data_IF_311934888221
#
_entry.id   IF_311934888221
#
_cell.length_a   1.000
_cell.length_b   1.000
_cell.length_c   1.000
_cell.angle_alpha   90.00
_cell.angle_beta   90.00
_cell.angle_gamma   90.00
#
_symmetry.space_group_name_H-M   'P 1'
#
loop_
_entity.id
_entity.type
_entity.pdbx_description
1 polymer ?
#
# COMPACT_ATOMS: atom_id res chain seq x y z
N UNK A 1 -23.61 -3.36 -3.77
CA UNK A 1 -23.60 -4.26 -2.20
C UNK A 1 -23.97 -2.80 -1.55
N UNK A 2 -25.59 -3.55 -1.46
CA UNK A 2 -26.52 -2.68 -0.16
C UNK A 2 -25.78 -2.69 1.21
N UNK A 3 -25.12 -1.75 1.93
CA UNK A 3 -24.72 -1.88 2.97
C UNK A 3 -25.55 -2.24 3.95
N UNK A 4 -25.43 -3.69 4.46
CA UNK A 4 -26.46 -3.87 5.75
C UNK A 4 -26.18 -2.43 6.84
N UNK A 5 -27.45 -2.22 7.66
CA UNK A 5 -27.51 -0.91 8.45
C UNK A 5 -27.47 -1.58 9.19
N UNK A 6 -26.19 -2.06 9.92
CA UNK A 6 -26.17 -1.99 11.70
C UNK A 6 -25.05 -1.49 12.32
N UNK A 7 -25.37 -0.28 12.46
CA UNK A 7 -25.11 0.67 13.28
C UNK A 7 -25.76 0.91 14.34
N UNK A 8 -25.66 0.91 15.66
CA UNK A 8 -25.84 2.04 16.60
C UNK A 8 -25.18 3.51 15.92
N UNK A 9 -25.72 4.62 15.81
CA UNK A 9 -25.33 5.45 15.12
C UNK A 9 -24.25 6.04 15.89
N UNK A 10 -22.93 6.51 15.59
CA UNK A 10 -21.92 6.88 15.77
C UNK A 10 -22.07 8.55 16.28
N UNK A 11 -22.12 9.18 16.95
CA UNK A 11 -22.88 10.26 16.96
C UNK A 11 -21.66 11.34 17.46
N UNK A 12 -19.98 11.11 17.38
CA UNK A 12 -19.10 11.81 17.05
C UNK A 12 -18.45 12.17 15.75
N UNK A 13 -17.26 13.26 15.58
CA UNK A 13 -17.24 13.19 14.48
C UNK A 13 -16.89 12.44 13.23
N UNK A 14 -17.36 12.71 12.27
CA UNK A 14 -17.31 11.77 11.24
C UNK A 14 -16.21 10.77 10.96
N UNK A 15 -14.86 11.72 10.98
CA UNK A 15 -13.83 11.31 10.65
C UNK A 15 -13.34 9.84 11.36
N UNK A 16 -14.18 9.57 12.93
CA UNK A 16 -13.96 8.60 13.60
C UNK A 16 -15.16 7.91 13.81
N UNK A 17 -15.95 7.89 12.22
CA UNK A 17 -17.25 7.08 11.97
C UNK A 17 -17.18 5.47 11.70
N UNK A 18 -15.42 5.65 10.86
CA UNK A 18 -14.78 4.26 9.93
C UNK A 18 -13.87 4.16 10.24
N UNK A 19 -13.07 2.97 9.87
CA UNK A 19 -11.52 3.17 9.60
C UNK A 19 -11.12 3.55 8.88
N UNK A 20 -11.18 3.89 7.17
CA UNK A 20 -10.95 4.39 5.92
C UNK A 20 -10.76 5.96 6.36
N UNK A 21 -11.49 6.52 6.92
CA UNK A 21 -11.27 8.00 7.31
C UNK A 21 -10.45 8.13 7.67
N UNK A 22 -9.66 8.26 9.05
CA UNK A 22 -8.81 8.58 9.51
C UNK A 22 -7.59 8.73 8.78
N UNK A 23 -7.61 6.97 8.62
CA UNK A 23 -6.10 6.31 8.23
C UNK A 23 -5.74 6.74 6.82
N UNK A 24 -6.87 7.10 6.08
CA UNK A 24 -6.55 7.50 4.46
C UNK A 24 -6.57 8.69 4.76
N UNK A 25 -6.63 9.51 5.56
CA UNK A 25 -6.39 10.75 5.48
C UNK A 25 -5.33 11.28 5.61
N UNK A 26 -4.84 10.44 7.36
CA UNK A 26 -3.63 10.47 7.89
C UNK A 26 -2.46 10.29 6.52
N UNK A 27 -2.47 8.72 6.14
CA UNK A 27 -1.92 7.98 4.96
C UNK A 27 -1.40 8.98 4.41
N UNK A 28 -2.38 9.64 3.62
CA UNK A 28 -1.81 10.96 2.12
C UNK A 28 -1.28 12.37 2.91
N UNK A 29 -1.69 12.18 3.58
CA UNK A 29 -0.90 14.03 3.76
C UNK A 29 0.57 13.47 4.20
N UNK A 30 0.72 12.51 4.94
CA UNK A 30 2.21 11.80 5.64
C UNK A 30 2.68 11.41 4.34
N UNK A 31 2.40 10.49 3.21
CA UNK A 31 3.09 10.14 1.91
C UNK A 31 3.50 11.59 1.63
N UNK A 32 2.73 12.67 1.05
CA UNK A 32 3.29 13.94 0.79
C UNK A 32 4.11 14.74 1.74
N UNK A 33 4.39 14.62 2.44
CA UNK A 33 5.05 15.45 3.86
C UNK A 33 6.12 14.68 3.88
N UNK A 34 6.43 13.19 3.70
CA UNK A 34 7.52 12.21 3.91
C UNK A 34 8.40 12.68 2.79
N UNK A 35 7.90 12.83 1.63
CA UNK A 35 8.49 13.14 0.55
C UNK A 35 8.93 14.29 0.32
N UNK A 36 8.07 15.40 0.43
CA UNK A 36 8.49 16.59 0.88
C UNK A 36 9.65 17.23 1.83
N UNK A 37 9.59 16.82 2.66
CA UNK A 37 11.03 16.29 4.14
C UNK A 37 11.97 15.78 2.75
N UNK A 38 12.05 14.38 2.79
CA UNK A 38 12.67 13.36 1.95
C UNK A 38 13.78 14.81 1.02
N UNK A 39 13.20 14.81 0.15
CA UNK A 39 14.03 15.17 -1.10
C UNK A 39 15.19 16.28 -0.76
N UNK A 40 14.94 17.25 -0.04
CA UNK A 40 15.59 18.35 0.65
C UNK A 40 16.98 17.50 1.62
N UNK A 41 16.59 16.53 2.40
CA UNK A 41 17.41 15.80 3.25
C UNK A 41 18.45 14.86 2.09
N UNK A 42 17.56 14.40 1.32
CA UNK A 42 18.51 13.75 0.35
C UNK A 42 19.49 14.16 -0.44
N UNK A 43 19.35 15.56 -0.59
CA UNK A 43 20.53 16.33 -1.83
C UNK A 43 21.07 17.35 -0.42
N UNK A 44 20.64 16.54 0.52
CA UNK A 44 21.93 17.65 1.84
C UNK A 44 21.64 19.24 2.15
N UNK A 45 20.34 19.44 1.58
CA UNK A 45 19.84 20.77 2.04
C UNK A 45 19.34 21.27 3.28
N UNK A 46 18.91 19.94 3.78
CA UNK A 46 18.30 19.84 4.94
C UNK A 46 18.88 18.87 6.05
N UNK A 47 18.99 18.92 7.36
CA UNK A 47 19.35 17.68 8.77
C UNK A 47 17.98 17.54 9.27
N UNK A 48 17.79 17.08 9.83
CA UNK A 48 16.66 16.09 11.17
C UNK A 48 17.50 15.56 12.02
N UNK A 49 17.48 15.62 13.44
CA UNK A 49 18.15 14.67 14.22
C UNK A 49 17.59 13.61 14.46
N UNK A 50 17.66 12.58 13.77
CA UNK A 50 17.13 11.79 13.17
C UNK A 50 17.75 9.99 13.25
N UNK A 51 17.95 8.76 13.75
CA UNK A 51 19.15 8.01 13.80
C UNK A 51 18.90 7.48 12.83
N UNK A 52 18.10 7.48 11.69
CA UNK A 52 18.33 7.05 10.34
C UNK A 52 19.20 8.05 9.42
N UNK A 53 19.76 6.98 8.53
CA UNK A 53 19.86 7.82 7.19
C UNK A 53 18.85 8.23 6.25
N UNK A 54 19.19 9.54 5.41
CA UNK A 54 17.91 9.81 4.81
C UNK A 54 17.30 8.73 3.69
N UNK A 55 17.85 7.86 3.37
CA UNK A 55 17.40 6.81 2.21
C UNK A 55 16.36 5.57 3.38
N UNK A 56 17.12 5.33 4.76
CA UNK A 56 16.58 4.52 5.34
C UNK A 56 15.35 4.93 5.93
N UNK A 57 15.20 6.26 6.18
CA UNK A 57 14.19 7.07 6.90
C UNK A 57 12.89 7.55 5.63
N UNK A 58 13.46 7.47 4.46
CA UNK A 58 12.36 7.44 3.31
C UNK A 58 11.95 6.03 3.16
N UNK A 59 12.95 4.87 3.10
CA UNK A 59 12.32 3.47 2.79
C UNK A 59 11.57 3.04 4.52
N UNK A 60 11.51 3.51 5.69
CA UNK A 60 10.63 3.46 6.63
C UNK A 60 9.59 4.04 6.35
N UNK A 61 9.82 5.44 6.61
CA UNK A 61 8.35 6.04 6.27
C UNK A 61 7.15 5.68 4.88
N UNK A 62 7.97 5.17 4.11
CA UNK A 62 7.03 4.43 2.97
C UNK A 62 6.43 3.06 3.31
N UNK A 63 7.48 2.51 4.18
CA UNK A 63 6.86 1.06 4.28
C UNK A 63 6.27 0.84 4.94
N UNK A 64 6.58 1.38 6.66
CA UNK A 64 6.10 1.00 7.96
C UNK A 64 5.28 2.57 8.25
N UNK A 65 5.34 3.51 7.75
CA UNK A 65 4.60 4.53 7.84
C UNK A 65 3.13 5.37 7.25
N UNK A 66 3.52 5.38 6.11
CA UNK A 66 2.32 5.68 4.75
C UNK A 66 1.37 4.14 4.85
N UNK A 67 1.95 3.01 4.51
CA UNK A 67 1.55 1.99 3.89
C UNK A 67 0.75 1.23 4.94
N UNK A 68 1.31 0.90 6.44
CA UNK A 68 0.36 1.17 7.68
C UNK A 68 -0.62 1.47 7.61
N UNK A 69 -0.90 2.88 7.64
CA UNK A 69 -2.16 3.60 7.95
C UNK A 69 -2.98 3.08 6.57
N UNK A 70 -2.91 3.32 5.55
CA UNK A 70 -3.62 3.16 4.58
C UNK A 70 -4.50 1.32 4.68
N UNK A 71 -3.14 0.57 4.76
CA UNK A 71 -3.69 -0.86 5.04
C UNK A 71 -4.54 -0.68 6.38
N UNK A 72 -4.41 -0.22 7.54
CA UNK A 72 -5.79 -0.20 8.58
C UNK A 72 -6.57 0.13 8.36
N UNK A 73 -6.86 1.38 7.37
CA UNK A 73 -7.73 2.10 6.95
C UNK A 73 -8.72 0.93 6.08
N UNK A 74 -8.08 0.44 5.29
CA UNK A 74 -8.76 -0.96 4.75
C UNK A 74 -9.36 -1.70 5.14
N UNK A 75 -8.30 -2.52 5.88
CA UNK A 75 -8.44 -3.43 6.90
C UNK A 75 -9.82 -3.65 7.70
N UNK A 76 -9.52 -2.11 8.43
CA UNK A 76 -10.88 -1.75 9.13
C UNK A 76 -11.94 -1.28 9.01
N UNK A 77 -12.17 -1.43 7.45
CA UNK A 77 -13.57 -1.23 6.55
C UNK A 77 -13.57 -2.48 5.84
N UNK A 78 -12.84 -3.07 5.42
CA UNK A 78 -13.13 -4.51 4.61
C UNK A 78 -13.85 -6.05 6.14
N UNK A 79 -12.96 -6.02 7.07
CA UNK A 79 -12.99 -7.17 8.34
C UNK A 79 -14.65 -7.17 8.96
N UNK A 80 -15.11 -6.01 8.70
CA UNK A 80 -16.35 -5.89 9.70
C UNK A 80 -17.88 -6.56 8.09
N UNK A 81 -17.19 -5.95 6.93
CA UNK A 81 -18.03 -6.67 5.94
C UNK A 81 -17.62 -8.53 5.88
N UNK A 82 -16.06 -8.93 6.20
CA UNK A 82 -16.30 -10.40 6.01
C UNK A 82 -16.69 -11.09 7.59
N UNK A 83 -16.83 -10.52 8.22
CA UNK A 83 -17.17 -10.92 9.83
C UNK A 83 -18.60 -10.70 10.13
N UNK A 84 -18.93 -10.17 9.34
CA UNK A 84 -20.53 -9.57 10.03
C UNK A 84 -20.46 -8.79 11.24
N UNK A 85 -19.27 -8.36 11.92
CA UNK A 85 -19.54 -7.68 13.21
C UNK A 85 -19.43 -6.23 12.96
N UNK A 86 -19.57 -5.94 14.38
CA UNK A 86 -19.25 -4.37 14.04
C UNK A 86 -18.22 -3.41 13.66
N UNK A 87 -18.30 -2.42 13.03
CA UNK A 87 -16.62 -1.55 12.72
C UNK A 87 -16.39 -1.20 14.05
N UNK A 88 -14.98 -1.33 14.15
CA UNK A 88 -14.50 -0.32 14.92
C UNK A 88 -15.16 1.51 14.62
N UNK A 89 -14.93 2.44 16.02
CA UNK A 89 -15.47 3.44 15.89
C UNK A 89 -14.89 4.41 17.07
N UNK A 90 -15.04 5.59 16.78
CA UNK A 90 -14.67 6.45 17.96
C UNK A 90 -13.30 6.56 18.87
N UNK A 91 -13.17 5.81 20.31
CA UNK A 91 -12.11 6.63 20.73
C UNK A 91 -11.15 5.13 20.75
N UNK A 92 -11.59 4.07 20.01
CA UNK A 92 -10.88 3.23 19.61
C UNK A 92 -10.02 3.54 18.45
N UNK A 93 -10.83 4.00 17.19
CA UNK A 93 -9.72 4.74 16.10
C UNK A 93 -8.74 6.02 16.68
N UNK A 94 -9.63 6.63 17.37
CA UNK A 94 -8.26 7.77 17.79
C UNK A 94 -7.09 6.90 18.52
N UNK A 95 -6.92 5.70 19.56
CA UNK A 95 -5.74 5.46 20.05
C UNK A 95 -4.87 5.02 19.11
N UNK A 96 -5.42 4.51 17.68
CA UNK A 96 -4.91 3.57 16.76
C UNK A 96 -3.98 5.11 15.72
N UNK A 97 -4.72 5.96 15.91
CA UNK A 97 -4.39 7.30 15.28
C UNK A 97 -3.48 8.01 15.64
N UNK A 98 -3.52 7.94 17.46
CA UNK A 98 -2.51 9.06 18.15
C UNK A 98 -1.17 7.99 18.03
N UNK A 99 -1.08 6.52 18.38
CA UNK A 99 -0.26 5.58 18.21
C UNK A 99 0.57 5.88 16.80
N UNK A 100 -0.22 5.58 15.48
CA UNK A 100 0.56 6.03 14.22
C UNK A 100 0.97 7.55 14.62
N UNK A 101 0.63 8.42 14.80
CA UNK A 101 1.05 9.80 14.70
C UNK A 101 2.27 9.74 15.71
N UNK A 102 1.70 9.13 16.97
CA UNK A 102 3.06 9.17 17.84
C UNK A 102 4.43 8.73 17.57
N UNK A 103 4.36 7.55 16.48
CA UNK A 103 5.52 6.61 15.80
C UNK A 103 6.11 7.71 14.80
N UNK A 104 5.22 8.19 13.59
CA UNK A 104 5.94 9.43 13.26
C UNK A 104 6.95 10.13 13.80
N UNK A 105 6.22 11.00 14.72
CA UNK A 105 6.76 12.20 15.57
C UNK A 105 8.34 11.25 16.09
N UNK A 106 8.34 10.15 16.31
CA UNK A 106 9.70 9.85 17.27
C UNK A 106 10.67 9.37 16.85
N UNK A 107 9.79 8.83 15.31
CA UNK A 107 10.86 8.91 14.09
C UNK A 107 11.78 9.98 14.33
N UNK A 108 11.24 10.46 13.70
CA UNK A 108 11.32 12.05 13.16
C UNK A 108 12.56 12.59 14.05
N UNK A 109 12.35 12.40 15.79
CA UNK A 109 13.53 12.77 16.63
C UNK A 109 14.21 11.80 17.05
N UNK A 110 14.45 10.29 16.45
CA UNK A 110 14.77 9.65 17.03
C UNK A 110 16.54 9.57 17.49
N UNK A 111 17.14 10.68 17.48
CA UNK A 111 18.25 10.67 17.82
C UNK A 111 18.10 11.65 18.79
N UNK A 112 17.10 12.42 19.98
CA UNK A 112 17.30 12.40 21.34
C UNK A 112 16.71 11.71 22.04
N UNK A 113 16.08 10.93 21.49
CA UNK A 113 15.06 10.12 22.40
C UNK A 113 16.11 8.07 22.13
N UNK A 114 16.90 8.28 21.68
CA UNK A 114 17.40 7.11 21.42
C UNK A 114 16.42 6.10 20.35
N UNK A 115 17.37 5.47 19.76
CA UNK A 115 16.41 4.18 19.01
C UNK A 115 15.93 3.34 19.58
N UNK A 116 15.64 2.84 20.70
CA UNK A 116 15.04 1.94 21.71
C UNK A 116 13.62 2.78 21.90
N UNK A 117 14.19 3.70 22.36
CA UNK A 117 12.36 4.60 22.80
C UNK A 117 11.51 4.84 21.25
N UNK A 118 12.47 5.17 20.54
CA UNK A 118 11.74 5.42 19.05
C UNK A 118 11.32 4.09 18.10
N UNK A 119 11.61 3.34 18.61
CA UNK A 119 11.45 1.59 17.63
C UNK A 119 10.01 1.21 19.15
N UNK A 120 10.17 1.32 19.66
CA UNK A 120 8.88 1.32 21.18
C UNK A 120 7.71 1.98 20.57
N UNK A 121 7.82 3.15 20.86
CA UNK A 121 6.44 3.97 19.84
C UNK A 121 6.33 3.97 18.82
N UNK A 122 7.38 3.21 17.86
CA UNK A 122 6.62 3.59 16.19
C UNK A 122 6.19 2.19 16.25
N UNK A 123 6.83 1.03 16.79
CA UNK A 123 6.05 0.04 16.26
C UNK A 123 4.77 -0.31 16.81
N UNK A 124 4.06 0.27 18.12
CA UNK A 124 2.95 0.25 19.04
C UNK A 124 1.98 0.27 17.88
N UNK A 125 1.94 1.06 16.60
CA UNK A 125 0.93 0.96 16.27
C UNK A 125 0.64 -0.28 15.51
N UNK A 126 1.36 -0.47 14.65
CA UNK A 126 1.51 -1.95 14.19
C UNK A 126 0.95 -3.03 15.44
N UNK A 127 1.33 -2.98 16.39
CA UNK A 127 0.78 -4.03 16.97
C UNK A 127 -0.25 -4.13 17.47
N UNK A 128 -1.14 -2.80 17.59
CA UNK A 128 -2.05 -2.62 18.23
C UNK A 128 -3.25 -2.79 17.10
N UNK A 129 -2.83 -2.59 15.72
CA UNK A 129 -3.39 -2.91 14.36
C UNK A 129 -3.65 -4.76 14.35
N UNK A 130 -2.04 -5.34 14.77
CA UNK A 130 -2.29 -6.82 14.44
C UNK A 130 -3.39 -7.25 15.68
N UNK A 131 -3.52 -6.62 16.85
CA UNK A 131 -4.33 -7.18 18.25
C UNK A 131 -5.68 -6.86 17.80
N UNK A 132 -5.89 -5.76 17.15
CA UNK A 132 -7.83 -5.00 16.48
C UNK A 132 -7.71 -6.93 15.75
N UNK A 133 -7.73 -6.53 14.36
CA UNK A 133 -7.61 -7.35 13.24
C UNK A 133 -7.73 -8.99 13.08
N UNK A 134 -6.39 -9.27 14.44
CA UNK A 134 -6.52 -10.84 14.82
C UNK A 134 -8.05 -10.76 15.41
N UNK A 135 -8.16 -9.89 16.58
CA UNK A 135 -9.90 -10.38 17.12
C UNK A 135 -10.60 -10.45 16.94
N UNK A 136 -10.74 -9.23 15.63
CA UNK A 136 -11.93 -9.78 14.72
C UNK A 136 -12.46 -10.43 13.92
N UNK A 137 -11.06 -11.15 13.47
CA UNK A 137 -11.12 -12.35 12.27
C UNK A 137 -11.36 -13.76 13.27
N UNK A 138 -10.92 -13.19 14.21
CA UNK A 138 -11.07 -15.00 15.22
C UNK A 138 -12.38 -15.17 15.65
N UNK A 139 -12.79 -13.93 16.34
CA UNK A 139 -14.08 -14.02 17.07
C UNK A 139 -15.39 -14.07 16.21
N UNK A 140 -15.27 -13.88 14.48
CA UNK A 140 -15.52 -13.74 13.53
C UNK A 140 -15.93 -15.23 12.59
N UNK A 141 -14.76 -16.19 13.28
CA UNK A 141 -14.60 -17.28 12.83
C UNK A 141 -14.12 -17.35 11.42
N UNK A 142 -13.41 -16.13 11.06
CA UNK A 142 -13.52 -15.71 9.23
C UNK A 142 -12.18 -16.03 9.01
N UNK A 143 -12.16 -17.64 9.19
CA UNK A 143 -10.67 -18.50 8.58
C UNK A 143 -9.34 -17.97 7.25
N UNK A 144 -10.41 -17.87 5.97
CA UNK A 144 -10.28 -17.51 5.07
C UNK A 144 -9.78 -15.91 4.80
N UNK A 145 -10.03 -15.13 5.60
CA UNK A 145 -9.71 -13.92 5.98
C UNK A 145 -8.55 -13.88 6.80
N UNK A 146 -8.32 -14.81 7.46
CA UNK A 146 -6.62 -14.63 8.42
C UNK A 146 -5.56 -14.58 7.47
N UNK A 147 -5.41 -14.48 6.37
CA UNK A 147 -3.81 -14.44 5.73
C UNK A 147 -3.24 -12.86 5.70
N UNK A 148 -4.18 -11.89 5.43
CA UNK A 148 -4.37 -10.40 6.13
C UNK A 148 -3.70 -10.32 6.99
N UNK A 149 -3.93 -10.75 8.39
CA UNK A 149 -4.09 -10.64 9.55
C UNK A 149 -2.10 -11.12 10.13
N UNK A 150 -1.97 -12.23 8.98
CA UNK A 150 -0.91 -12.64 9.17
C UNK A 150 0.33 -12.07 8.38
N UNK A 151 -0.10 -11.10 7.22
CA UNK A 151 0.81 -10.14 6.63
C UNK A 151 1.32 -9.08 7.32
N UNK A 152 0.06 -8.90 8.10
CA UNK A 152 0.13 -7.39 9.40
C UNK A 152 1.00 -7.80 10.82
N UNK A 153 0.90 -9.12 10.82
CA UNK A 153 2.37 -9.34 11.66
C UNK A 153 3.54 -9.32 11.12
N UNK A 154 3.48 -9.67 9.97
CA UNK A 154 5.30 -9.98 9.21
C UNK A 154 5.48 -8.16 9.29
N UNK A 155 4.38 -7.26 8.42
CA UNK A 155 4.90 -5.43 8.58
C UNK A 155 5.51 -5.39 10.44
N UNK A 156 4.59 -6.30 11.21
CA UNK A 156 4.37 -5.48 12.54
C UNK A 156 6.19 -6.18 12.90
N UNK A 157 6.52 -7.51 12.82
CA UNK A 157 7.91 -8.40 13.07
C UNK A 157 8.72 -7.38 12.16
N UNK A 158 8.69 -7.30 10.63
CA UNK A 158 9.85 -6.41 10.03
C UNK A 158 10.19 -4.43 10.44
N UNK A 159 9.14 -3.99 11.29
CA UNK A 159 9.07 -2.45 11.30
C UNK A 159 10.43 -2.96 12.69
N UNK A 160 10.22 -4.11 13.89
CA UNK A 160 10.65 -4.32 14.92
C UNK A 160 12.09 -4.38 14.46
N UNK A 161 12.33 -5.12 13.27
CA UNK A 161 13.70 -5.42 12.81
C UNK A 161 13.98 -4.37 12.06
N UNK A 162 13.64 -3.54 11.62
CA UNK A 162 13.91 -2.42 11.04
C UNK A 162 14.69 -1.62 11.82
N UNK A 163 14.07 -1.16 13.00
CA UNK A 163 15.05 -0.63 14.30
C UNK A 163 16.15 -1.37 14.62
N UNK A 164 15.92 -2.15 14.98
CA UNK A 164 17.26 -3.67 15.37
C UNK A 164 17.98 -3.47 14.08
N UNK A 165 18.00 -3.59 13.05
CA UNK A 165 19.01 -4.08 11.78
C UNK A 165 19.61 -2.33 11.75
N UNK A 166 19.04 -1.53 11.81
CA UNK A 166 19.41 0.08 11.26
C UNK A 166 20.02 0.35 12.47
N UNK A 167 20.15 0.03 13.84
CA UNK A 167 20.83 0.54 14.77
C UNK A 167 22.06 -0.22 15.06
N UNK A 168 22.16 -1.73 14.62
CA UNK A 168 22.83 -2.82 14.70
C UNK A 168 24.10 -2.44 13.63
N UNK A 169 23.45 -2.20 11.88
CA UNK A 169 24.23 -2.11 11.23
C UNK A 169 24.63 -0.80 10.19
N UNK A 170 23.52 0.03 10.49
CA UNK A 170 23.53 1.44 9.96
C UNK A 170 22.45 0.99 8.70
N UNK A 171 22.36 0.22 8.44
CA UNK A 171 21.20 -0.04 7.09
C UNK A 171 20.22 -1.23 7.95
N UNK A 172 18.84 -0.56 7.39
CA UNK A 172 18.05 -2.27 7.48
C UNK A 172 17.29 -2.71 5.81
N UNK A 173 18.29 -3.38 5.41
CA UNK A 173 17.85 -4.09 4.18
C UNK A 173 17.21 -5.45 4.30
N UNK A 174 17.21 -6.02 5.54
CA UNK A 174 16.18 -7.25 5.75
C UNK A 174 14.85 -6.86 5.58
N UNK A 175 14.88 -5.84 6.69
CA UNK A 175 13.58 -5.25 7.17
C UNK A 175 13.20 -4.18 5.90
N UNK A 176 13.48 -3.43 4.98
CA UNK A 176 13.08 -2.97 3.96
C UNK A 176 12.23 -4.48 3.03
N UNK A 177 13.16 -5.57 2.72
CA UNK A 177 12.79 -6.57 1.74
C UNK A 177 11.74 -7.39 2.77
N UNK A 178 11.32 -7.76 3.89
CA UNK A 178 10.52 -7.88 4.06
C UNK A 178 8.95 -6.90 4.27
N UNK A 179 8.92 -5.63 4.31
CA UNK A 179 8.21 -4.63 4.76
C UNK A 179 7.45 -5.17 2.72
N UNK A 180 8.08 -5.06 1.71
CA UNK A 180 7.68 -4.93 0.63
C UNK A 180 7.04 -6.11 0.47
N UNK A 181 7.89 -7.93 0.53
CA UNK A 181 7.42 -8.76 0.35
C UNK A 181 5.99 -8.62 1.09
N UNK A 182 5.66 -8.42 2.35
CA UNK A 182 4.41 -8.20 3.04
C UNK A 182 4.01 -7.94 2.31
N UNK A 183 3.59 -6.48 1.47
CA UNK A 183 3.11 -5.89 0.90
C UNK A 183 2.89 -6.24 -0.26
N UNK A 184 3.51 -6.38 -1.13
CA UNK A 184 3.32 -7.19 -2.41
C UNK A 184 2.50 -8.62 -2.29
N UNK A 185 2.63 -9.44 -1.32
CA UNK A 185 1.65 -10.34 -0.68
C UNK A 185 0.59 -9.86 -0.61
N UNK A 186 0.22 -9.09 0.11
CA UNK A 186 -1.24 -8.76 0.58
C UNK A 186 -1.87 -7.88 -0.39
N UNK A 187 -1.42 -7.06 -1.52
CA UNK A 187 -2.19 -6.65 -2.72
C UNK A 187 -2.22 -7.97 -3.66
N UNK A 188 -1.45 -8.85 -4.17
CA UNK A 188 -1.46 -9.76 -4.86
C UNK A 188 -3.07 -10.54 -4.11
N UNK A 189 -2.67 -10.78 -3.16
CA UNK A 189 -3.80 -11.99 -2.35
C UNK A 189 -5.46 -10.93 -2.39
N UNK A 190 -5.57 -9.99 -1.84
CA UNK A 190 -6.59 -9.17 -2.04
C UNK A 190 -7.28 -8.51 -3.50
N UNK A 191 -5.77 -7.87 -3.96
CA UNK A 191 -6.29 -7.11 -5.62
C UNK A 191 -6.76 -8.62 -6.21
N UNK A 192 -6.41 -9.93 -6.23
CA UNK A 192 -6.57 -10.91 -7.10
C UNK A 192 -8.07 -11.65 -6.61
N UNK A 193 -8.75 -11.33 -5.63
CA UNK A 193 -10.15 -11.20 -5.56
C UNK A 193 -10.97 -9.95 -5.89
N UNK A 194 -10.62 -9.05 -5.60
CA UNK A 194 -11.21 -7.62 -5.60
C UNK A 194 -11.53 -6.97 -6.92
N UNK A 195 -10.49 -7.37 -7.59
CA UNK A 195 -10.02 -6.20 -8.92
C UNK A 195 -11.15 -7.58 -10.24
N UNK A 196 -10.82 -8.84 -10.52
CA UNK A 196 -11.71 -9.75 -10.92
C UNK A 196 -13.17 -9.62 -10.71
N UNK A 197 -13.27 -9.47 -9.49
CA UNK A 197 -15.01 -9.08 -9.23
C UNK A 197 -15.51 -7.86 -9.00
N UNK A 198 -14.97 -6.96 -9.26
CA UNK A 198 -15.03 -5.11 -9.45
C UNK A 198 -15.31 -5.12 -10.78
N UNK A 199 -14.28 -5.74 -11.67
CA UNK A 199 -14.45 -5.57 -13.21
C UNK A 199 -15.76 -6.75 -13.42
N UNK A 200 -15.95 -8.02 -13.02
CA UNK A 200 -17.07 -8.95 -13.42
C UNK A 200 -18.53 -8.13 -13.16
N UNK A 201 -18.73 -7.46 -12.39
CA UNK A 201 -19.88 -6.87 -11.41
C UNK A 201 -19.84 -5.36 -12.37
N UNK A 202 -19.26 -4.82 -12.77
CA UNK A 202 -19.09 -3.69 -13.85
C UNK A 202 -20.05 -3.86 -14.94
N UNK A 203 -18.89 -5.34 -15.79
CA UNK A 203 -19.28 -6.18 -17.09
C UNK A 203 -20.29 -6.60 -17.28
N UNK A 204 -20.78 -6.78 -16.14
CA UNK A 204 -22.39 -7.91 -16.38
C UNK A 204 -23.44 -6.62 -16.29
N UNK A 205 -23.16 -5.58 -16.26
CA UNK A 205 -24.16 -4.74 -16.88
C UNK A 205 -23.74 -4.12 -18.43
N UNK A 206 -22.81 -4.51 -18.83
CA UNK A 206 -22.35 -3.79 -19.89
C UNK A 206 -22.88 -4.99 -21.44
N UNK A 207 -22.09 -4.24 -22.23
CA UNK A 207 -22.75 -5.31 -23.86
C UNK A 207 -21.86 -6.52 -23.39
N UNK A 208 -22.44 -7.51 -23.90
CA UNK A 208 -21.97 -8.77 -23.52
C UNK A 208 -20.67 -9.78 -24.43
N UNK A 209 -19.83 -10.66 -23.84
CA UNK A 209 -18.52 -10.60 -23.98
C UNK A 209 -17.96 -10.94 -22.60
N UNK A 210 -16.46 -11.57 -22.67
CA UNK A 210 -15.96 -11.95 -21.93
C UNK A 210 -15.90 -11.65 -20.72
N UNK A 211 -15.87 -12.57 -19.90
CA UNK A 211 -15.88 -12.18 -18.86
C UNK A 211 -14.61 -12.57 -17.30
N UNK A 212 -14.15 -11.71 -16.35
CA UNK A 212 -12.79 -12.53 -15.66
C UNK A 212 -13.16 -13.55 -14.95
N UNK A 213 -12.13 -14.47 -15.03
CA UNK A 213 -12.16 -15.55 -14.60
C UNK A 213 -12.22 -15.21 -13.02
N UNK A 214 -13.01 -15.76 -12.30
CA UNK A 214 -12.73 -15.97 -10.94
C UNK A 214 -11.60 -16.72 -10.32
N UNK A 215 -11.58 -16.16 -8.86
CA UNK A 215 -10.04 -16.55 -8.19
C UNK A 215 -10.62 -18.07 -8.20
N UNK A 216 -9.37 -18.84 -8.14
CA UNK A 216 -9.75 -20.14 -8.42
C UNK A 216 -7.89 -20.98 -8.36
N UNK A 217 -7.71 -22.46 -8.77
CA UNK A 217 -6.42 -22.99 -8.47
C UNK A 217 -5.24 -22.10 -8.62
N UNK A 218 -5.26 -22.17 -9.88
CA UNK A 218 -4.06 -20.87 -10.68
C UNK A 218 -3.91 -20.02 -9.74
N UNK A 219 -4.69 -18.98 -9.09
CA UNK A 219 -4.57 -17.87 -8.53
C UNK A 219 -4.09 -18.39 -7.15
N UNK A 220 -4.26 -19.26 -6.21
CA UNK A 220 -3.58 -20.05 -5.34
C UNK A 220 -2.05 -20.63 -5.88
N UNK A 221 -1.59 -21.16 -6.87
CA UNK A 221 -0.25 -21.59 -7.25
C UNK A 221 0.24 -20.30 -7.53
N UNK A 222 -0.09 -18.91 -8.05
CA UNK A 222 0.59 -18.30 -8.65
C UNK A 222 0.94 -16.97 -7.09
N UNK A 223 -0.12 -17.41 -6.15
CA UNK A 223 0.22 -16.82 -4.48
C UNK A 223 1.41 -17.55 -4.04
N UNK A 224 1.27 -18.89 -3.80
CA UNK A 224 2.44 -19.99 -3.67
C UNK A 224 3.86 -19.56 -4.04
N UNK A 225 3.81 -19.33 -5.54
CA UNK A 225 4.98 -19.15 -5.85
C UNK A 225 5.92 -17.90 -5.59
N UNK A 226 4.74 -16.71 -5.62
CA UNK A 226 5.09 -15.64 -5.30
C UNK A 226 5.78 -15.78 -3.89
N UNK A 227 4.79 -15.94 -2.80
CA UNK A 227 5.69 -16.56 -1.41
C UNK A 227 6.73 -16.79 -1.24
N UNK A 228 6.91 -18.06 -2.25
CA UNK A 228 8.05 -18.80 -1.83
C UNK A 228 9.32 -17.70 -2.86
N UNK A 229 9.26 -17.21 -3.70
CA UNK A 229 9.90 -16.05 -4.56
C UNK A 229 10.41 -15.21 -3.54
N UNK A 230 9.35 -14.48 -2.81
CA UNK A 230 9.92 -13.04 -1.83
C UNK A 230 10.71 -13.77 -0.46
N UNK A 231 9.85 -15.26 -0.04
CA UNK A 231 11.07 -15.14 0.91
C UNK A 231 12.38 -15.79 0.55
N UNK A 232 12.47 -16.25 -0.71
CA UNK A 232 14.21 -16.24 -1.10
C UNK A 232 14.77 -15.29 -1.38
N UNK A 233 13.80 -13.87 -2.02
CA UNK A 233 14.56 -12.51 -2.27
C UNK A 233 15.04 -12.18 -0.86
N UNK A 234 14.22 -12.53 0.28
CA UNK A 234 14.61 -11.50 1.43
C UNK A 234 15.57 -12.14 1.96
N UNK A 235 15.80 -13.88 1.86
CA UNK A 235 17.55 -14.13 2.43
C UNK A 235 18.41 -14.43 1.63
N UNK A 236 18.15 -14.59 0.50
CA UNK A 236 18.99 -15.19 -0.53
C UNK A 236 18.81 -13.78 -2.20
N UNK A 237 18.82 -12.47 -1.46
CA UNK A 237 18.69 -11.81 -3.11
C UNK A 237 19.46 -11.73 -4.17
N UNK A 238 20.43 -11.88 -3.86
CA UNK A 238 21.55 -12.16 -5.20
C UNK A 238 21.60 -13.69 -5.93
N UNK A 239 20.70 -14.40 -5.46
CA UNK A 239 21.02 -15.68 -6.05
C UNK A 239 20.16 -16.42 -7.29
N UNK A 240 21.25 -16.74 -8.44
CA UNK A 240 20.51 -17.38 -9.33
C UNK A 240 18.87 -17.91 -9.49
N UNK A 241 18.72 -19.33 -8.59
CA UNK A 241 17.77 -19.87 -7.92
C UNK A 241 16.80 -18.89 -7.51
N UNK A 242 16.95 -17.33 -6.74
CA UNK A 242 16.00 -16.93 -6.54
C UNK A 242 15.51 -15.49 -7.87
N UNK A 243 16.47 -15.40 -8.74
CA UNK A 243 15.63 -15.37 -10.18
C UNK A 243 14.86 -15.90 -10.74
N UNK A 244 14.94 -16.83 -10.57
CA UNK A 244 14.08 -18.25 -11.31
C UNK A 244 12.48 -17.94 -10.79
N UNK A 245 13.05 -18.12 -9.93
CA UNK A 245 11.64 -18.35 -8.65
C UNK A 245 11.24 -16.57 -9.09
N UNK A 246 11.55 -15.69 -8.93
CA UNK A 246 11.46 -14.60 -9.50
C UNK A 246 10.60 -14.66 -10.57
N UNK A 247 11.51 -15.47 -11.70
CA UNK A 247 10.90 -14.99 -13.06
C UNK A 247 9.43 -15.55 -13.47
N UNK A 248 9.29 -17.03 -12.94
CA UNK A 248 8.15 -17.76 -12.57
C UNK A 248 7.08 -17.10 -11.99
N UNK A 249 7.13 -16.47 -10.65
CA UNK A 249 5.88 -15.64 -9.91
C UNK A 249 5.97 -14.44 -10.76
N UNK A 250 7.06 -13.87 -11.86
CA UNK A 250 6.37 -12.50 -12.45
C UNK A 250 5.52 -13.10 -13.80
N UNK A 251 5.64 -14.09 -14.58
CA UNK A 251 4.99 -15.08 -15.60
C UNK A 251 3.50 -15.13 -15.14
N UNK A 252 3.25 -16.24 -13.77
CA UNK A 252 2.57 -16.09 -13.32
C UNK A 252 1.26 -15.24 -12.97
N UNK A 253 2.20 -14.31 -12.39
CA UNK A 253 1.41 -12.99 -12.18
C UNK A 253 0.89 -12.13 -13.43
N UNK A 254 1.49 -12.31 -14.71
CA UNK A 254 1.14 -11.77 -16.12
C UNK A 254 -0.18 -12.26 -16.82
N UNK A 255 0.03 -13.95 -16.69
CA UNK A 255 -1.26 -14.46 -16.80
C UNK A 255 -2.60 -14.31 -16.01
N UNK A 256 -2.07 -14.18 -14.57
CA UNK A 256 -3.18 -14.26 -13.85
C UNK A 256 -3.73 -12.64 -14.20
N UNK A 257 -3.13 -11.78 -14.27
CA UNK A 257 -3.90 -10.45 -14.72
C UNK A 257 -4.45 -10.61 -16.20
N UNK A 258 -3.79 -11.26 -17.02
CA UNK A 258 -4.75 -11.34 -18.63
C UNK A 258 -5.88 -12.21 -17.99
N UNK A 259 -6.33 -13.11 -17.57
CA UNK A 259 -7.44 -13.36 -16.93
C UNK A 259 -8.89 -12.60 -16.63
N UNK A 260 -8.32 -11.60 -16.30
CA UNK A 260 -9.24 -10.54 -15.70
C UNK A 260 -10.17 -9.59 -16.32
N UNK A 261 -9.76 -9.48 -17.85
CA UNK A 261 -10.73 -8.91 -18.95
C UNK A 261 -10.48 -7.46 -18.57
N UNK A 262 -9.27 -7.06 -18.61
CA UNK A 262 -8.77 -5.68 -17.71
C UNK A 262 -8.75 -4.45 -19.16
N UNK A 263 -8.62 -5.11 -20.08
CA UNK A 263 -9.13 -4.33 -21.59
C UNK A 263 -10.28 -3.47 -21.54
N UNK A 264 -11.42 -4.40 -21.36
CA UNK A 264 -13.00 -4.06 -21.32
C UNK A 264 -13.06 -3.49 -20.30
N UNK A 265 -12.15 -2.80 -19.42
CA UNK A 265 -12.92 -2.03 -18.64
C UNK A 265 -12.16 -0.37 -18.78
N UNK A 266 -11.53 0.14 -19.75
CA UNK A 266 -11.56 1.55 -19.98
C UNK A 266 -11.81 2.22 -19.80
N UNK A 267 -13.16 2.25 -20.39
CA UNK A 267 -14.07 3.59 -20.19
C UNK A 267 -14.50 3.58 -18.40
N UNK A 268 -14.00 2.90 -17.40
CA UNK A 268 -14.32 2.89 -16.09
C UNK A 268 -12.63 3.27 -15.77
N UNK A 269 -12.24 4.81 -15.60
CA UNK A 269 -10.81 5.13 -14.74
C UNK A 269 -11.07 4.26 -13.60
N UNK A 270 -11.61 4.56 -12.65
CA UNK A 270 -11.96 3.46 -11.12
C UNK A 270 -11.52 2.06 -11.17
N UNK A 271 -11.64 1.37 -12.21
CA UNK A 271 -11.17 -0.33 -12.72
C UNK A 271 -10.21 -0.08 -13.71
N UNK A 272 -9.45 0.75 -14.21
CA UNK A 272 -8.66 0.65 -14.94
C UNK A 272 -7.56 0.61 -14.42
N UNK A 273 -7.29 2.10 -13.10
CA UNK A 273 -6.79 2.35 -12.46
C UNK A 273 -6.03 0.80 -11.33
N UNK A 274 -6.99 -0.27 -11.08
CA UNK A 274 -6.82 -1.37 -10.54
C UNK A 274 -5.61 -2.43 -11.35
N UNK A 275 -6.32 -2.62 -12.34
CA UNK A 275 -5.41 -3.31 -13.72
C UNK A 275 -4.13 -2.54 -13.60
N UNK A 276 -3.63 -0.97 -14.12
CA UNK A 276 -2.55 -0.55 -14.07
C UNK A 276 -1.60 -0.89 -13.27
N UNK A 277 -2.62 -0.78 -11.57
CA UNK A 277 -1.48 -0.89 -10.41
C UNK A 277 -1.29 -2.59 -10.51
N UNK A 278 -1.82 -3.32 -10.62
CA UNK A 278 -1.71 -4.50 -10.51
C UNK A 278 -1.07 -5.31 -11.14
N UNK A 279 -0.58 -4.56 -12.61
CA UNK A 279 0.73 -4.83 -13.87
C UNK A 279 1.95 -4.52 -13.41
N UNK A 280 2.27 -3.68 -12.39
CA UNK A 280 3.55 -3.36 -11.63
C UNK A 280 4.10 -4.32 -10.89
N UNK A 281 3.09 -5.28 -10.34
CA UNK A 281 3.34 -6.63 -9.57
C UNK A 281 4.05 -7.69 -10.30
N UNK A 282 3.83 -8.03 -11.63
CA UNK A 282 4.77 -8.48 -12.99
C UNK A 282 5.94 -7.84 -13.00
N UNK A 283 5.74 -6.52 -13.15
CA UNK A 283 6.93 -6.05 -13.71
C UNK A 283 7.81 -6.08 -12.62
N UNK A 284 7.91 -5.74 -11.59
CA UNK A 284 8.81 -5.75 -10.47
C UNK A 284 8.93 -6.67 -10.00
N UNK A 285 8.39 -8.10 -10.04
CA UNK A 285 8.85 -9.46 -10.15
C UNK A 285 10.64 -9.91 -11.17
N UNK A 286 9.83 -9.17 -12.59
CA UNK A 286 10.26 -9.60 -13.65
C UNK A 286 11.90 -8.59 -13.47
N UNK A 287 11.85 -7.45 -13.09
CA UNK A 287 12.83 -6.60 -12.66
C UNK A 287 13.61 -6.72 -11.93
N UNK A 288 13.12 -7.35 -10.36
CA UNK A 288 14.03 -7.74 -9.43
C UNK A 288 14.63 -8.90 -9.98
N UNK A 289 14.08 -10.20 -10.60
CA UNK A 289 14.80 -11.01 -11.65
C UNK A 289 15.65 -10.22 -12.27
N UNK A 290 15.79 -9.70 -13.36
CA UNK A 290 17.12 -9.23 -14.22
C UNK A 290 17.41 -8.50 -13.53
N UNK A 291 17.80 -7.66 -12.18
CA UNK A 291 18.60 -7.04 -11.40
C UNK A 291 19.41 -7.77 -10.68
N UNK A 292 19.38 -9.19 -10.83
CA UNK A 292 20.09 -10.09 -10.38
C UNK A 292 21.10 -10.56 -11.04
N UNK A 293 20.09 -10.81 -12.56
CA UNK A 293 20.86 -11.52 -13.75
C UNK A 293 21.58 -10.71 -14.40
N UNK A 294 21.30 -9.28 -14.31
CA UNK A 294 21.96 -8.57 -15.44
C UNK A 294 21.66 -6.84 -14.90
N UNK A 295 22.55 -6.85 -13.35
CA UNK A 295 22.50 -5.95 -13.13
C UNK A 295 22.97 -4.80 -13.27
N UNK A 296 23.77 -4.64 -14.41
CA UNK A 296 24.45 -3.52 -15.29
C UNK A 296 23.28 -3.14 -15.89
N UNK A 297 22.12 -3.37 -16.37
CA UNK A 297 21.28 -3.07 -16.99
C UNK A 297 19.92 -2.77 -16.60
N UNK A 298 19.78 -3.44 -15.09
CA UNK A 298 18.40 -2.95 -14.20
C UNK A 298 19.30 -3.20 -13.07
N UNK A 299 19.13 -1.77 -12.21
CA UNK A 299 19.55 -1.20 -10.74
C UNK A 299 18.67 -2.22 -9.79
N UNK A 300 18.62 -2.50 -8.46
CA UNK A 300 18.16 -2.88 -7.33
C UNK A 300 16.71 -1.80 -6.98
N UNK A 301 17.01 -0.87 -7.14
CA UNK A 301 16.75 0.49 -7.06
C UNK A 301 14.54 0.71 -8.26
N UNK A 302 15.39 0.87 -9.15
CA UNK A 302 14.32 0.35 -10.15
C UNK A 302 13.43 -0.59 -10.14
N UNK A 303 14.13 -1.76 -9.78
CA UNK A 303 13.31 -3.43 -9.38
C UNK A 303 12.12 -2.91 -8.12
N UNK A 304 12.82 -2.13 -7.14
CA UNK A 304 11.83 -2.07 -5.54
C UNK A 304 11.16 -1.03 -5.89
N UNK A 305 11.34 0.13 -6.74
CA UNK A 305 10.29 1.07 -7.14
C UNK A 305 9.34 0.83 -7.95
N UNK A 306 9.36 -0.26 -8.88
CA UNK A 306 8.44 -0.77 -9.71
C UNK A 306 7.23 -1.70 -8.35
N UNK A 307 7.79 -2.22 -7.63
CA UNK A 307 6.94 -2.44 -6.22
C UNK A 307 6.33 -1.49 -5.65
N UNK A 308 7.20 -0.52 -5.28
CA UNK A 308 6.74 0.08 -4.42
C UNK A 308 5.95 1.52 -4.66
N UNK A 309 6.67 2.04 -5.79
CA UNK A 309 5.75 2.86 -6.36
C UNK A 309 4.79 2.98 -7.26
N UNK A 310 4.96 1.78 -8.14
CA UNK A 310 4.33 1.11 -9.13
C UNK A 310 3.03 0.52 -8.75
N UNK A 311 3.41 -0.93 -7.95
CA UNK A 311 1.85 -1.53 -7.27
C UNK A 311 1.53 -1.11 -6.18
N UNK A 312 2.16 -0.64 -4.93
CA UNK A 312 1.70 -0.52 -3.86
C UNK A 312 1.07 1.47 -3.97
N UNK A 313 1.97 2.00 -4.21
CA UNK A 313 1.56 3.55 -4.96
C UNK A 313 0.10 3.73 -5.44
N UNK A 314 0.04 2.97 -6.17
CA UNK A 314 -1.13 2.78 -7.86
C UNK A 314 -2.01 2.34 -6.83
N UNK A 315 -1.53 0.82 -6.20
CA UNK A 315 -3.03 0.52 -5.84
C UNK A 315 -3.65 0.93 -4.42
N UNK A 316 -2.76 1.42 -3.96
CA UNK A 316 -3.53 2.51 -2.23
C UNK A 316 -4.08 3.29 -2.86
N UNK A 317 -3.68 4.48 -3.72
CA UNK A 317 -4.80 5.34 -4.34
C UNK A 317 -5.85 5.19 -5.14
N UNK A 318 -5.61 4.02 -5.54
CA UNK A 318 -6.90 3.32 -6.38
C UNK A 318 -7.65 2.56 -5.10
N UNK A 319 -7.27 1.98 -4.44
CA UNK A 319 -8.52 1.54 -3.41
C UNK A 319 -9.07 2.95 -2.30
N UNK A 320 -7.96 3.91 -1.67
CA UNK A 320 -8.82 4.80 -1.42
C UNK A 320 -9.42 5.69 -2.03
N UNK A 321 -9.52 6.40 -3.12
CA UNK A 321 -10.57 6.79 -4.05
C UNK A 321 -11.90 5.72 -3.76
N UNK A 322 -11.53 5.24 -4.50
CA UNK A 322 -13.46 3.77 -4.83
C UNK A 322 -14.08 3.68 -3.54
N UNK A 323 -13.05 3.38 -2.53
CA UNK A 323 -13.31 3.01 -0.84
C UNK A 323 -14.08 4.69 -0.33
N UNK A 324 -13.67 5.39 -0.39
CA UNK A 324 -14.24 6.89 0.21
C UNK A 324 -15.70 6.96 -0.75
N UNK A 325 -15.44 6.79 -1.98
CA UNK A 325 -16.47 7.11 -2.22
C UNK A 325 -17.50 6.58 -2.10
N UNK A 326 -17.98 4.82 -2.42
CA UNK A 326 -18.65 3.74 -2.01
C UNK A 326 -19.08 4.33 -0.69
N UNK A 327 -18.20 4.10 0.14
CA UNK A 327 -18.86 4.58 1.74
C UNK A 327 -19.24 5.82 2.76
N UNK A 328 -18.47 7.06 1.44
CA UNK A 328 -19.41 8.14 1.82
C UNK A 328 -20.58 8.38 1.00
N UNK A 329 -20.90 7.85 0.45
CA UNK A 329 -22.66 7.45 -0.06
C UNK A 329 -22.70 8.34 -1.49
N UNK A 330 -21.21 8.77 -2.21
CA UNK A 330 -20.87 9.12 -3.61
C UNK A 330 -21.04 8.43 -4.73
N UNK A 331 -21.61 8.72 -5.93
CA UNK A 331 -21.31 7.82 -7.17
C UNK A 331 -19.99 7.27 -7.42
N UNK A 332 -19.77 6.06 -7.88
CA UNK A 332 -18.06 5.33 -7.84
C UNK A 332 -18.14 5.63 -9.51
N UNK A 333 -17.58 6.88 -9.48
CA UNK A 333 -16.75 7.23 -10.74
C UNK A 333 -15.84 8.35 -10.17
N UNK A 334 -14.34 8.08 -11.09
CA UNK A 334 -13.31 9.11 -10.76
C UNK A 334 -13.32 10.55 -10.77
N UNK A 335 -14.39 10.94 -11.99
CA UNK A 335 -14.34 12.65 -12.11
C UNK A 335 -12.71 12.91 -12.55
N UNK A 336 -12.69 14.22 -13.03
CA UNK A 336 -11.12 14.91 -13.26
C UNK A 336 -10.43 14.85 -12.61
N UNK A 337 -10.92 14.95 -10.89
CA UNK A 337 -9.70 14.56 -10.00
C UNK A 337 -8.78 13.79 -9.73
N UNK A 338 -10.03 12.68 -9.88
CA UNK A 338 -9.39 10.60 -9.68
C UNK A 338 -8.72 10.84 -10.71
N UNK A 339 -8.86 11.20 -11.94
CA UNK A 339 -7.82 10.92 -13.27
C UNK A 339 -6.70 11.75 -13.21
N UNK A 340 -6.41 12.88 -12.73
CA UNK A 340 -5.14 13.67 -12.52
C UNK A 340 -4.86 12.95 -10.93
N UNK A 341 -5.42 12.55 -10.02
CA UNK A 341 -4.61 11.44 -9.01
C UNK A 341 -3.88 10.29 -9.35
N UNK A 342 -4.37 10.06 -10.44
CA UNK A 342 -3.73 8.50 -11.03
C UNK A 342 -2.87 8.80 -12.61
N UNK A 343 -2.79 10.03 -13.02
CA UNK A 343 -1.94 10.27 -13.93
C UNK A 343 -0.28 10.36 -12.98
N UNK A 344 -0.68 11.51 -12.10
CA UNK A 344 0.44 11.70 -10.97
C UNK A 344 1.12 10.63 -10.33
N UNK A 345 0.26 10.05 -10.24
CA UNK A 345 0.83 8.79 -9.26
C UNK A 345 1.81 7.92 -10.03
N UNK A 346 1.02 7.58 -11.57
CA UNK A 346 1.95 6.68 -12.83
C UNK A 346 3.38 7.60 -13.13
N UNK A 347 2.98 8.75 -13.32
CA UNK A 347 4.50 9.80 -13.80
C UNK A 347 4.98 9.34 -12.74
N UNK A 348 4.73 9.78 -11.26
CA UNK A 348 5.76 9.20 -9.93
C UNK A 348 6.66 8.01 -10.05
N UNK A 349 5.97 6.76 -10.41
CA UNK A 349 6.00 5.44 -10.75
C UNK A 349 6.74 5.50 -11.76
N UNK A 350 6.73 5.85 -12.83
CA UNK A 350 7.53 5.98 -13.93
C UNK A 350 8.91 6.46 -13.89
N UNK A 351 8.68 7.97 -13.76
CA UNK A 351 10.10 8.76 -13.81
C UNK A 351 10.55 7.79 -12.48
N UNK A 352 10.54 7.66 -11.28
CA UNK A 352 10.71 6.98 -9.96
C UNK A 352 11.80 5.93 -10.69
N UNK A 353 11.40 5.05 -11.67
CA UNK A 353 12.12 4.21 -11.80
C UNK A 353 12.95 4.48 -13.19
N UNK A 354 12.47 5.04 -14.39
CA UNK A 354 13.33 5.80 -15.61
C UNK A 354 14.59 6.34 -14.76
N UNK A 355 14.05 7.25 -13.42
CA UNK A 355 15.55 8.06 -12.80
C UNK A 355 16.74 6.62 -12.40
N UNK A 356 16.16 5.63 -12.16
CA UNK A 356 17.23 4.11 -11.74
C UNK A 356 18.14 3.90 -12.93
N UNK A 357 17.70 3.98 -14.19
CA UNK A 357 18.03 3.38 -15.62
C UNK A 357 18.85 4.65 -16.72
N UNK A 358 18.31 5.57 -15.82
CA UNK A 358 19.62 6.95 -16.64
C UNK A 358 19.96 7.87 -15.70
N UNK A 359 21.61 7.55 -15.56
CA UNK A 359 22.61 8.30 -14.24
C UNK A 359 22.25 9.47 -15.18
N UNK A 360 22.09 10.08 -16.30
CA UNK A 360 22.23 11.79 -16.44
C UNK A 360 20.90 12.58 -16.39
N UNK A 361 20.18 11.78 -16.62
CA UNK A 361 18.28 12.22 -16.11
C UNK A 361 18.20 11.92 -14.38
N UNK A 362 18.94 11.38 -13.65
CA UNK A 362 18.76 11.05 -12.57
C UNK A 362 18.02 11.65 -11.59
N UNK A 363 19.02 12.85 -11.30
CA UNK A 363 18.24 13.95 -10.48
C UNK A 363 16.98 14.86 -11.01
N UNK A 364 16.48 14.84 -11.86
CA UNK A 364 15.48 15.66 -12.48
C UNK A 364 14.66 14.40 -12.52
N UNK A 365 14.44 13.43 -12.86
CA UNK A 365 13.85 12.15 -12.92
C UNK A 365 13.20 12.27 -11.17
N UNK A 366 14.26 11.88 -10.44
CA UNK A 366 13.63 12.09 -9.05
C UNK A 366 12.85 13.28 -9.04
N UNK A 367 13.10 14.34 -9.24
CA UNK A 367 12.47 15.51 -8.52
C UNK A 367 11.06 15.26 -9.48
N UNK A 368 11.11 14.64 -10.84
CA UNK A 368 10.02 15.37 -11.43
C UNK A 368 8.84 13.92 -10.55
N UNK A 369 9.29 12.67 -10.20
CA UNK A 369 8.45 11.24 -8.94
C UNK A 369 8.38 12.35 -7.53
N UNK A 370 9.24 12.65 -7.43
CA UNK A 370 9.11 13.19 -5.94
C UNK A 370 7.72 14.99 -6.02
N UNK A 371 7.65 15.18 -6.71
CA UNK A 371 6.67 16.13 -7.08
C UNK A 371 5.46 15.47 -8.20
N UNK A 372 5.11 14.65 -8.77
CA UNK A 372 4.05 14.00 -8.99
C UNK A 372 3.64 12.68 -7.72
N UNK A 373 4.46 12.33 -7.08
CA UNK A 373 4.04 12.05 -5.70
C UNK A 373 3.50 12.67 -4.58
N UNK A 374 3.65 13.54 -4.64
CA UNK A 374 3.54 15.07 -3.45
C UNK A 374 1.72 15.65 -4.52
N UNK A 375 1.78 15.49 -5.63
CA UNK A 375 0.64 16.10 -5.96
C UNK A 375 -0.88 15.03 -5.99
N UNK A 376 0.24 13.72 -6.61
CA UNK A 376 -0.65 12.69 -6.23
C UNK A 376 -2.08 12.41 -5.19
N UNK A 377 -0.93 12.15 -3.80
CA UNK A 377 -1.70 12.22 -2.20
C UNK A 377 -2.45 13.59 -1.76
N UNK A 378 -1.56 14.69 -2.31
CA UNK A 378 -1.78 15.97 -1.90
C UNK A 378 -3.10 16.08 -2.50
N UNK A 379 -3.22 16.08 -4.07
CA UNK A 379 -4.99 15.96 -4.31
C UNK A 379 -6.12 15.23 -3.91
N UNK A 380 -5.28 13.91 -3.31
CA UNK A 380 -5.93 13.12 -2.66
C UNK A 380 -6.42 13.84 -1.55
N UNK A 381 -5.70 13.81 -0.68
CA UNK A 381 -6.15 14.73 0.91
C UNK A 381 -7.16 15.81 0.70
N UNK A 382 -6.90 16.81 -0.28
CA UNK A 382 -7.56 18.47 -0.34
C UNK A 382 -9.07 17.64 -0.68
N UNK A 383 -8.87 17.22 -2.16
CA UNK A 383 -10.48 16.80 -2.65
C UNK A 383 -11.08 15.56 -2.07
N UNK A 384 -10.47 14.16 -1.57
CA UNK A 384 -11.26 13.55 -0.48
C UNK A 384 -11.26 13.47 0.78
N UNK A 385 -10.20 14.47 1.22
CA UNK A 385 -10.27 15.07 2.81
C UNK A 385 -11.98 15.20 3.51
N UNK A 386 -12.54 16.25 2.60
CA UNK A 386 -13.86 16.63 3.12
C UNK A 386 -14.63 15.55 2.94
N UNK A 387 -14.26 14.26 2.17
CA UNK A 387 -15.55 13.64 2.18
C UNK A 387 -15.52 12.40 3.43
N UNK A 388 -14.18 12.48 4.06
CA UNK A 388 -13.95 11.73 4.97
C UNK A 388 -14.06 12.41 6.33
N UNK A 389 -14.12 13.97 6.31
CA UNK A 389 -14.28 14.36 7.74
C UNK A 389 -16.22 14.48 7.63
N UNK A 390 -16.28 14.38 6.41
CA UNK A 390 -18.27 15.36 7.02
C UNK A 390 -18.61 13.71 6.46
N UNK A 391 -20.45 14.15 7.61
CA UNK A 391 -21.41 12.90 7.60
C UNK A 391 -21.44 12.14 6.21
N UNK A 392 -21.61 10.68 5.73
CA UNK A 392 -22.16 10.42 4.85
C UNK A 392 -23.47 10.80 4.02
N UNK A 393 -23.21 11.10 2.91
CA UNK A 393 -24.32 11.89 1.46
C UNK A 393 -25.86 10.85 2.11
N UNK A 394 -26.71 11.21 2.42
CA UNK A 394 -27.89 10.63 2.62
C UNK A 394 -28.12 10.24 4.37
N UNK A 395 -27.30 10.61 5.01
CA UNK A 395 -27.52 9.86 6.24
C UNK A 395 -28.66 11.00 7.39
N UNK A 396 -29.33 11.73 7.07
CA UNK A 396 -30.34 12.46 7.54
C UNK A 396 -31.90 11.58 7.27
#
# INVERSE_FOLDING_TARGET
>A
MTVVPRLRPYQGPALFSYGFRPFFLAGAIWAALAILLWLPLFFGRMQIPMAFSPVDWHAHEMLYGYLPAIITGFLLTAIPNWTGRLPLNGNRLIVLALAWLAGRLAVLVSAPIGPVAAGVIDCLFLLLVAAATAREVIAGRNWKNLPPVGLVLAFFAGNVLFHVEAWQTGSADYARRIGIAAAIALVALIGGRVIPSFTRNWLARQAPGRLPVPFGGFDKAALAASGVALVAWVALPDFAVTAALLLVAGVLHAIRLARWAGERALRNALLLILHVAYAFIPLGFLLTAASILAPQAVTVSAAVHAWTAGAIGVMTLAMMTRVSLGHTGRDLAAGWLGCAIYAAVIVAAVARIGASLDMDAYATLLLVAGVAWIAAFGLFAIGYGPMLMRPRVGAR
#
